data_IF_744625111566
#
_entry.id   IF_744625111566
#
_cell.length_a   1.000
_cell.length_b   1.000
_cell.length_c   1.000
_cell.angle_alpha   90.00
_cell.angle_beta   90.00
_cell.angle_gamma   90.00
#
_symmetry.space_group_name_H-M   'P 1'
#
loop_
_entity.id
_entity.type
_entity.pdbx_description
1 polymer ?
#
# COMPACT_ATOMS: atom_id res chain seq x y z
N UNK A 1 30.98 -26.21 -8.12
CA UNK A 1 29.72 -26.58 -7.10
C UNK A 1 28.67 -25.84 -7.94
N UNK A 2 27.84 -26.28 -8.74
CA UNK A 2 26.95 -25.67 -9.41
C UNK A 2 25.82 -25.31 -8.01
N UNK A 3 25.51 -23.97 -8.07
CA UNK A 3 24.31 -23.54 -7.25
C UNK A 3 23.10 -24.44 -8.03
N UNK A 4 22.24 -25.60 -7.66
CA UNK A 4 21.25 -25.55 -7.96
C UNK A 4 19.98 -24.95 -7.04
N UNK A 5 19.42 -24.25 -7.89
CA UNK A 5 18.77 -23.07 -7.91
C UNK A 5 17.71 -23.78 -6.89
N UNK A 6 17.21 -23.45 -5.78
CA UNK A 6 16.52 -24.27 -5.60
C UNK A 6 14.64 -23.65 -5.15
N UNK A 7 14.30 -23.98 -6.07
CA UNK A 7 12.84 -23.41 -6.58
C UNK A 7 11.61 -23.80 -5.78
N UNK A 8 10.62 -23.03 -5.75
CA UNK A 8 9.28 -23.57 -5.64
C UNK A 8 8.96 -25.08 -5.29
N UNK A 9 8.94 -25.67 -6.28
CA UNK A 9 8.98 -26.65 -6.54
C UNK A 9 9.16 -27.54 -6.20
N UNK A 10 10.77 -27.70 -5.70
CA UNK A 10 11.19 -28.30 -4.84
C UNK A 10 11.24 -28.31 -3.36
N UNK A 11 11.04 -27.10 -3.29
CA UNK A 11 10.60 -27.09 -1.83
C UNK A 11 9.32 -27.51 -1.29
N UNK A 12 8.18 -27.39 -2.30
CA UNK A 12 7.33 -27.96 -2.17
C UNK A 12 6.56 -29.35 -1.92
N UNK A 13 8.00 -30.22 -2.73
CA UNK A 13 8.14 -31.62 -2.99
C UNK A 13 8.97 -32.11 -1.93
N UNK A 14 9.68 -31.41 -1.47
CA UNK A 14 10.66 -31.60 0.40
C UNK A 14 9.52 -31.82 1.01
N UNK A 15 8.96 -30.93 1.19
CA UNK A 15 7.78 -30.86 2.66
C UNK A 15 6.43 -30.83 1.99
N UNK A 16 6.16 -31.82 1.33
CA UNK A 16 5.01 -32.51 1.29
C UNK A 16 3.62 -31.12 0.74
N UNK A 17 4.29 -30.29 0.20
CA UNK A 17 3.12 -28.72 0.36
C UNK A 17 2.72 -28.87 -1.51
N UNK A 18 1.21 -28.38 -1.79
CA UNK A 18 0.25 -28.35 -2.93
C UNK A 18 1.24 -26.96 -3.44
N UNK A 19 0.87 -26.65 -4.92
CA UNK A 19 1.89 -25.48 -5.32
C UNK A 19 0.54 -25.67 -6.90
N UNK A 20 0.87 -24.27 -6.99
CA UNK A 20 -0.52 -23.52 -8.35
C UNK A 20 0.39 -22.89 -9.32
N UNK A 21 2.09 -22.93 -9.18
CA UNK A 21 2.57 -22.15 -10.09
C UNK A 21 3.19 -21.14 -9.24
N UNK A 22 2.35 -20.16 -8.77
CA UNK A 22 3.08 -19.15 -8.05
C UNK A 22 2.76 -18.89 -6.58
N UNK A 23 2.41 -19.64 -5.94
CA UNK A 23 2.50 -20.08 -4.61
C UNK A 23 2.78 -21.97 -4.05
N UNK A 24 3.00 -21.84 -2.75
CA UNK A 24 2.78 -23.40 -2.68
C UNK A 24 2.16 -23.07 -0.83
N UNK A 25 1.62 -23.78 -0.81
CA UNK A 25 1.06 -24.11 0.53
C UNK A 25 0.73 -25.57 1.41
N UNK A 26 0.21 -25.43 2.54
CA UNK A 26 -0.04 -26.95 2.85
C UNK A 26 0.15 -26.63 4.78
N UNK A 27 0.73 -28.27 5.68
CA UNK A 27 0.77 -28.45 6.67
C UNK A 27 2.64 -28.23 6.89
N UNK A 28 3.24 -27.09 7.83
CA UNK A 28 4.39 -27.16 7.93
C UNK A 28 4.76 -27.22 9.19
N UNK A 29 5.43 -28.20 9.79
CA UNK A 29 5.56 -28.62 11.13
C UNK A 29 4.40 -28.35 12.16
N UNK A 30 3.25 -28.98 11.69
CA UNK A 30 2.54 -28.62 12.48
C UNK A 30 1.14 -27.33 11.99
N UNK A 31 1.48 -26.07 11.79
CA UNK A 31 0.88 -25.07 11.01
C UNK A 31 0.50 -25.50 9.79
N UNK A 32 -1.03 -24.63 9.20
CA UNK A 32 -1.01 -24.40 7.96
C UNK A 32 -0.46 -23.22 7.27
N UNK A 33 0.52 -23.13 6.19
CA UNK A 33 1.43 -22.27 5.73
C UNK A 33 0.76 -21.54 4.17
N UNK A 34 1.59 -20.82 3.43
CA UNK A 34 1.09 -20.04 2.32
C UNK A 34 2.30 -19.12 1.98
N UNK A 35 3.28 -19.91 1.06
CA UNK A 35 4.25 -19.02 0.45
C UNK A 35 3.51 -18.52 -0.72
N UNK A 36 4.31 -17.00 -1.14
CA UNK A 36 3.71 -16.62 -2.59
C UNK A 36 4.82 -15.97 -2.88
N UNK A 37 5.59 -16.44 -3.77
CA UNK A 37 6.60 -15.81 -4.76
C UNK A 37 6.56 -14.90 -5.89
N UNK A 38 6.92 -13.81 -6.72
CA UNK A 38 7.08 -13.29 -7.77
C UNK A 38 8.14 -12.47 -7.77
N UNK A 39 9.22 -12.79 -8.43
CA UNK A 39 10.13 -11.82 -8.93
C UNK A 39 10.01 -10.28 -8.77
N UNK A 40 8.94 -9.64 -9.43
CA UNK A 40 8.46 -8.77 -9.48
C UNK A 40 6.82 -7.78 -8.64
N UNK A 41 7.25 -8.84 -7.81
CA UNK A 41 5.55 -8.71 -7.12
C UNK A 41 6.09 -7.68 -6.10
N UNK A 42 5.23 -7.18 -5.59
CA UNK A 42 5.16 -5.84 -4.34
C UNK A 42 3.71 -6.53 -3.43
N UNK A 43 4.39 -7.49 -1.95
CA UNK A 43 5.79 -7.79 -2.27
C UNK A 43 6.48 -8.62 -2.82
N UNK A 44 7.79 -8.76 -3.09
CA UNK A 44 7.95 -10.31 -4.26
C UNK A 44 7.63 -11.56 -3.59
N UNK A 45 8.07 -11.54 -1.99
CA UNK A 45 7.71 -13.18 -1.12
C UNK A 45 6.55 -12.52 -0.13
N UNK A 46 6.06 -13.34 0.49
CA UNK A 46 5.00 -13.26 1.55
C UNK A 46 4.68 -14.56 1.94
N UNK A 47 5.41 -14.75 3.02
CA UNK A 47 4.67 -15.66 4.27
C UNK A 47 3.76 -15.66 4.73
N UNK A 48 2.69 -17.05 4.63
CA UNK A 48 1.71 -16.57 6.18
C UNK A 48 1.82 -18.16 6.32
N UNK A 49 1.48 -17.84 8.09
CA UNK A 49 1.56 -18.91 9.14
C UNK A 49 0.03 -18.64 9.47
N UNK A 50 -0.85 -19.42 9.39
CA UNK A 50 -2.14 -19.48 9.46
C UNK A 50 -2.25 -20.41 11.54
N UNK A 51 -2.80 -19.28 11.97
CA UNK A 51 -2.93 -19.79 12.96
C UNK A 51 -4.02 -18.71 14.24
N UNK A 52 -5.21 -19.27 14.85
CA UNK A 52 -5.78 -18.88 15.48
C UNK A 52 -4.96 -17.94 17.14
N UNK A 53 -4.99 -16.69 17.17
CA UNK A 53 -3.84 -15.51 18.16
C UNK A 53 -4.76 -15.58 19.34
N UNK A 54 -5.67 -16.04 19.36
CA UNK A 54 -6.26 -15.76 20.48
C UNK A 54 -6.14 -14.76 21.43
N UNK A 55 -6.08 -13.48 20.74
CA UNK A 55 -5.96 -12.03 21.58
C UNK A 55 -4.71 -11.60 21.83
N UNK A 56 -3.51 -12.37 21.46
CA UNK A 56 -2.00 -12.57 21.72
C UNK A 56 -0.97 -11.79 20.74
N UNK A 57 -1.60 -10.70 19.82
CA UNK A 57 -1.38 -10.25 18.48
C UNK A 57 0.13 -9.36 18.75
N UNK A 58 -0.48 -8.52 20.06
CA UNK A 58 1.14 -7.99 20.69
C UNK A 58 2.25 -8.83 21.09
N UNK A 59 1.86 -9.83 21.46
CA UNK A 59 3.16 -10.76 21.88
C UNK A 59 4.02 -11.45 20.40
N UNK A 60 3.07 -11.72 19.21
CA UNK A 60 3.84 -11.84 17.95
C UNK A 60 4.04 -10.43 17.14
N UNK A 61 3.93 -9.67 17.52
CA UNK A 61 4.60 -8.59 16.93
C UNK A 61 5.60 -8.03 17.63
N UNK A 62 5.62 -8.17 18.62
CA UNK A 62 7.07 -7.66 19.58
C UNK A 62 8.16 -9.00 19.24
N UNK A 63 7.53 -10.42 18.78
CA UNK A 63 8.79 -11.43 18.53
C UNK A 63 8.79 -11.02 16.59
N UNK A 64 7.90 -10.62 15.56
CA UNK A 64 8.37 -10.31 14.87
C UNK A 64 9.54 -9.12 14.34
N UNK A 65 9.47 -8.22 15.28
CA UNK A 65 10.06 -6.77 15.50
C UNK A 65 11.59 -7.20 16.08
N UNK A 66 11.52 -8.17 17.40
CA UNK A 66 12.57 -8.23 17.75
C UNK A 66 13.36 -9.19 16.86
N UNK A 67 12.84 -9.77 16.04
CA UNK A 67 13.39 -10.89 14.80
C UNK A 67 13.70 -10.38 13.60
N UNK A 68 13.18 -9.01 13.22
CA UNK A 68 13.28 -8.27 11.76
C UNK A 68 14.25 -8.07 11.26
N UNK A 69 15.27 -8.25 11.68
CA UNK A 69 16.69 -7.28 10.96
C UNK A 69 17.25 -9.57 10.98
N UNK A 70 17.03 -10.35 11.80
CA UNK A 70 17.58 -11.48 11.63
C UNK A 70 16.67 -11.93 10.56
N UNK A 71 15.86 -11.53 10.27
CA UNK A 71 14.95 -12.48 9.44
C UNK A 71 14.77 -11.80 7.77
N UNK A 72 15.09 -10.45 8.35
CA UNK A 72 15.16 -9.82 6.52
C UNK A 72 13.79 -9.43 6.25
N UNK A 73 13.40 -8.95 7.55
CA UNK A 73 11.58 -8.64 7.27
C UNK A 73 11.41 -6.77 6.34
N UNK A 74 11.07 -6.74 5.54
CA UNK A 74 10.36 -5.86 4.94
C UNK A 74 9.55 -5.15 5.29
N UNK A 75 8.24 -6.12 5.85
CA UNK A 75 6.91 -5.70 6.37
C UNK A 75 6.46 -7.24 7.11
N UNK A 76 5.49 -7.03 8.36
CA UNK A 76 5.26 -8.48 9.01
C UNK A 76 3.67 -7.63 9.46
N UNK A 77 2.88 -8.19 10.05
CA UNK A 77 1.69 -8.00 10.47
C UNK A 77 0.74 -9.11 11.26
N UNK A 78 0.35 -9.16 11.96
CA UNK A 78 -1.23 -10.09 12.46
C UNK A 78 -2.05 -9.68 11.74
N UNK A 79 -2.71 -10.55 11.12
CA UNK A 79 -4.19 -10.26 10.36
C UNK A 79 -5.12 -11.51 10.12
N UNK A 80 -6.11 -11.50 10.88
CA UNK A 80 -7.25 -11.67 10.09
C UNK A 80 -7.40 -13.47 10.82
N UNK A 81 -6.66 -14.47 10.30
CA UNK A 81 -6.19 -15.93 10.02
C UNK A 81 -4.87 -16.37 10.37
N UNK A 82 -4.22 -15.42 10.68
CA UNK A 82 -2.43 -15.48 11.64
C UNK A 82 -1.49 -14.31 11.14
N UNK A 83 -0.46 -14.75 11.03
CA UNK A 83 0.33 -13.73 10.49
C UNK A 83 1.00 -13.88 9.40
N UNK A 84 1.32 -12.38 8.67
CA UNK A 84 2.14 -12.34 7.38
C UNK A 84 3.32 -11.88 7.64
N UNK A 85 4.46 -12.42 7.10
CA UNK A 85 5.63 -11.94 6.47
C UNK A 85 6.17 -11.52 5.45
N UNK A 86 7.34 -10.68 5.08
CA UNK A 86 7.65 -10.39 3.64
C UNK A 86 8.79 -9.99 3.92
N UNK A 87 9.51 -10.97 3.35
CA UNK A 87 11.10 -11.25 3.34
C UNK A 87 11.86 -10.33 2.33
N UNK A 88 12.92 -9.67 2.51
CA UNK A 88 13.56 -9.50 1.50
C UNK A 88 14.69 -10.32 1.09
N UNK A 89 13.86 -10.94 -0.11
CA UNK A 89 14.50 -12.32 -0.69
C UNK A 89 15.20 -11.84 -2.16
N UNK A 90 16.31 -12.21 -2.71
CA UNK A 90 17.20 -11.90 -3.85
C UNK A 90 17.63 -13.45 -4.43
N UNK A 91 18.30 -13.51 -3.37
CA UNK A 91 18.94 -14.95 -3.56
C UNK A 91 18.54 -16.34 -2.86
N UNK A 92 18.76 -17.82 -3.05
CA UNK A 92 17.89 -18.81 -2.29
C UNK A 92 16.87 -18.85 -1.42
N UNK A 93 15.90 -18.07 -1.94
CA UNK A 93 15.04 -17.72 -1.89
C UNK A 93 14.10 -18.91 -0.55
N UNK A 94 13.86 -19.68 -0.68
CA UNK A 94 13.31 -21.11 -0.51
C UNK A 94 14.10 -21.79 0.82
N UNK A 95 15.32 -21.59 0.55
CA UNK A 95 16.35 -21.89 1.94
C UNK A 95 15.97 -20.44 3.10
N UNK A 96 15.87 -19.56 2.62
CA UNK A 96 15.21 -17.95 3.54
C UNK A 96 14.21 -18.32 4.05
N UNK A 97 13.43 -18.85 3.27
CA UNK A 97 11.76 -19.10 3.52
C UNK A 97 12.12 -20.52 4.65
N UNK A 98 12.32 -21.47 3.75
CA UNK A 98 12.10 -22.12 5.71
C UNK A 98 12.76 -21.97 6.85
N UNK A 99 14.03 -21.10 6.86
CA UNK A 99 14.80 -20.19 8.05
C UNK A 99 13.48 -19.84 8.87
N UNK A 100 12.91 -18.86 7.76
CA UNK A 100 11.78 -18.26 8.32
C UNK A 100 10.17 -18.84 8.82
N UNK A 101 10.29 -20.03 8.33
CA UNK A 101 8.97 -20.58 8.88
C UNK A 101 9.68 -21.62 10.09
N UNK A 102 10.54 -21.91 10.21
CA UNK A 102 11.58 -22.69 11.62
C UNK A 102 11.45 -22.21 12.55
N UNK A 103 11.68 -20.83 12.25
CA UNK A 103 11.31 -19.80 13.39
C UNK A 103 10.31 -19.29 14.07
N UNK A 104 9.15 -18.96 12.93
CA UNK A 104 7.99 -19.18 13.30
C UNK A 104 7.19 -19.56 13.90
N UNK A 105 7.31 -21.19 13.26
CA UNK A 105 6.65 -22.60 13.79
C UNK A 105 7.02 -22.73 15.58
N UNK A 106 8.34 -22.74 15.35
CA UNK A 106 9.29 -23.33 16.65
C UNK A 106 8.63 -22.17 17.81
N UNK A 107 8.60 -20.87 17.27
CA UNK A 107 8.12 -20.16 18.43
C UNK A 107 6.37 -20.43 18.56
N UNK A 108 5.53 -20.35 17.39
CA UNK A 108 4.04 -20.64 17.82
C UNK A 108 4.13 -21.68 18.75
N UNK A 109 4.51 -22.88 18.34
CA UNK A 109 4.39 -24.07 18.87
C UNK A 109 5.03 -23.99 20.73
N UNK A 110 6.31 -23.35 20.82
CA UNK A 110 6.41 -22.70 22.00
C UNK A 110 5.54 -21.96 23.09
N UNK A 111 4.98 -21.17 22.66
CA UNK A 111 4.05 -20.45 23.48
C UNK A 111 2.55 -20.75 23.02
N UNK A 112 2.03 -22.03 22.92
CA UNK A 112 0.80 -22.92 22.76
C UNK A 112 -0.29 -22.12 22.07
N UNK A 113 0.22 -21.58 20.46
CA UNK A 113 -0.93 -21.09 19.35
C UNK A 113 -1.17 -22.23 18.99
N UNK A 114 -2.62 -22.57 18.85
CA UNK A 114 -3.21 -23.49 18.41
C UNK A 114 -2.54 -23.88 16.93
N UNK A 115 -2.33 -25.25 16.04
CA UNK A 115 -1.86 -26.03 14.73
C UNK A 115 -3.19 -25.79 13.66
N UNK A 116 -2.86 -26.43 12.98
CA UNK A 116 -3.50 -26.85 11.58
C UNK A 116 -4.74 -27.45 11.99
N UNK A 117 -5.00 -28.47 13.05
CA UNK A 117 -5.73 -29.23 13.40
C UNK A 117 -7.18 -28.06 13.82
N UNK A 118 -6.86 -26.85 14.03
CA UNK A 118 -7.43 -25.70 14.81
C UNK A 118 -7.97 -24.76 13.81
N UNK A 119 -9.31 -24.27 14.03
CA UNK A 119 -10.23 -22.99 13.12
C UNK A 119 -9.09 -21.73 13.73
N UNK A 120 -8.68 -21.03 12.46
CA UNK A 120 -8.18 -19.58 12.65
C UNK A 120 -8.64 -18.79 12.84
N UNK A 121 -10.23 -18.38 13.10
CA UNK A 121 -10.64 -17.48 13.84
C UNK A 121 -11.70 -17.65 15.28
N UNK A 122 -11.50 -19.18 15.83
CA UNK A 122 -11.98 -19.32 17.08
C UNK A 122 -11.29 -20.00 18.01
N UNK A 123 -9.97 -20.69 17.43
CA UNK A 123 -8.71 -21.59 18.05
C UNK A 123 -9.64 -22.89 18.82
N UNK A 124 -10.45 -23.45 17.63
CA UNK A 124 -11.22 -24.42 18.14
C UNK A 124 -10.99 -25.42 17.39
N UNK A 125 -11.03 -26.81 17.85
CA UNK A 125 -10.19 -28.32 16.62
C UNK A 125 -11.63 -27.89 16.19
N UNK A 126 -11.31 -27.84 14.60
CA UNK A 126 -11.90 -28.78 13.55
C UNK A 126 -12.94 -29.97 13.30
N UNK A 127 -13.89 -29.74 12.95
CA UNK A 127 -14.98 -30.77 13.01
C UNK A 127 -15.52 -30.81 11.68
N UNK A 128 -16.47 -31.58 11.60
CA UNK A 128 -17.38 -31.81 10.33
C UNK A 128 -18.16 -30.53 9.75
N UNK A 129 -18.15 -29.52 10.55
CA UNK A 129 -18.86 -28.32 10.25
C UNK A 129 -17.61 -27.55 9.57
N UNK A 130 -16.60 -27.78 9.43
CA UNK A 130 -15.20 -27.54 8.59
C UNK A 130 -15.29 -27.33 7.39
N UNK A 131 -15.08 -26.46 6.66
CA UNK A 131 -14.77 -26.25 5.40
C UNK A 131 -13.38 -26.00 4.53
N UNK A 132 -13.10 -26.23 3.10
CA UNK A 132 -11.82 -25.44 3.02
C UNK A 132 -12.37 -24.16 2.64
N UNK A 133 -11.29 -23.07 2.65
CA UNK A 133 -12.07 -21.67 2.51
C UNK A 133 -10.74 -21.07 1.81
N UNK A 134 -10.55 -19.88 0.96
CA UNK A 134 -9.77 -18.62 0.57
C UNK A 134 -9.98 -17.57 1.32
N UNK A 135 -9.23 -16.88 1.95
CA UNK A 135 -9.16 -15.58 2.14
C UNK A 135 -7.96 -14.72 1.61
N UNK A 136 -8.03 -13.73 0.38
CA UNK A 136 -6.92 -13.49 -0.34
C UNK A 136 -5.51 -14.20 -0.84
N UNK A 137 -6.47 -15.51 -1.44
CA UNK A 137 -5.36 -16.02 -2.00
C UNK A 137 -5.04 -17.33 -1.46
N UNK A 138 -5.30 -17.29 0.19
CA UNK A 138 -4.56 -18.20 1.24
C UNK A 138 -5.46 -19.52 1.26
N UNK A 139 -5.54 -20.43 0.98
CA UNK A 139 -5.92 -21.92 1.31
C UNK A 139 -6.13 -21.84 2.98
N UNK A 140 -7.24 -22.51 3.54
CA UNK A 140 -6.65 -22.57 5.30
C UNK A 140 -8.44 -23.46 5.47
N UNK A 141 -8.58 -23.89 6.18
CA UNK A 141 -9.85 -24.41 6.53
C UNK A 141 -10.18 -24.06 7.42
N UNK A 142 -11.58 -23.89 8.10
CA UNK A 142 -12.30 -23.19 9.35
C UNK A 142 -13.71 -24.01 9.49
N UNK A 143 -14.09 -23.70 10.75
CA UNK A 143 -15.68 -23.50 10.67
C UNK A 143 -16.59 -23.09 9.79
N UNK A 144 -17.72 -23.52 9.36
CA UNK A 144 -18.52 -22.70 8.08
C UNK A 144 -19.06 -21.14 8.60
N UNK A 145 -19.69 -21.95 9.89
CA UNK A 145 -20.05 -20.47 10.95
C UNK A 145 -19.26 -19.39 11.03
N UNK A 146 -17.43 -19.37 11.80
CA UNK A 146 -16.99 -18.99 11.51
C UNK A 146 -16.34 -18.07 10.83
N UNK A 147 -16.70 -18.37 9.18
CA UNK A 147 -16.12 -18.07 8.10
C UNK A 147 -17.57 -16.80 7.57
N UNK A 148 -18.77 -17.03 7.79
CA UNK A 148 -20.09 -16.49 7.31
C UNK A 148 -19.65 -15.52 8.55
N UNK A 149 -19.72 -15.46 9.51
CA UNK A 149 -18.98 -14.02 10.96
C UNK A 149 -18.57 -13.17 10.32
N UNK A 150 -17.40 -13.81 9.50
CA UNK A 150 -15.93 -12.94 9.37
C UNK A 150 -16.22 -12.32 8.23
N UNK A 151 -17.07 -12.96 7.30
CA UNK A 151 -17.26 -12.20 5.98
C UNK A 151 -18.70 -11.37 6.49
N UNK A 152 -19.51 -11.73 6.75
CA UNK A 152 -20.73 -10.53 7.15
C UNK A 152 -19.71 -9.02 8.01
N UNK A 153 -19.26 -9.35 8.63
CA UNK A 153 -18.05 -8.51 9.49
C UNK A 153 -17.30 -7.14 8.10
N UNK A 154 -16.76 -8.59 7.76
CA UNK A 154 -16.30 -7.31 6.17
C UNK A 154 -17.01 -6.64 5.50
N UNK A 155 -18.64 -7.20 5.00
CA UNK A 155 -19.63 -6.98 4.66
C UNK A 155 -19.79 -6.12 5.39
N UNK A 156 -20.20 -5.75 6.52
CA UNK A 156 -20.30 -4.42 7.24
C UNK A 156 -19.65 -2.85 7.16
N UNK A 157 -18.35 -3.39 7.25
CA UNK A 157 -17.78 -2.42 7.33
C UNK A 157 -17.36 -1.93 5.87
N UNK A 158 -17.56 -2.96 4.72
CA UNK A 158 -17.57 -1.92 3.33
C UNK A 158 -18.68 -0.99 2.99
N UNK A 159 -20.02 -1.70 3.53
CA UNK A 159 -21.31 -0.87 3.84
C UNK A 159 -21.64 0.46 4.76
N UNK A 160 -20.39 0.31 5.96
CA UNK A 160 -20.51 1.17 7.12
C UNK A 160 -19.97 2.39 5.85
N UNK A 161 -18.46 2.33 5.21
CA UNK A 161 -17.36 2.90 4.45
C UNK A 161 -18.22 3.30 3.39
N UNK A 162 -18.83 2.81 2.19
CA UNK A 162 -19.72 3.29 1.63
C UNK A 162 -20.73 4.34 2.02
N UNK A 163 -21.69 4.06 3.35
CA UNK A 163 -22.49 4.98 3.86
C UNK A 163 -22.21 6.04 4.38
N UNK A 164 -20.78 6.44 4.88
CA UNK A 164 -20.38 7.57 5.47
C UNK A 164 -20.19 8.64 4.43
N UNK A 165 -21.36 10.27 4.57
CA UNK A 165 -21.14 11.17 4.25
C UNK A 165 -19.98 11.46 3.52
N UNK A 166 -20.19 11.77 1.55
CA UNK A 166 -19.02 12.58 1.01
C UNK A 166 -19.36 13.76 1.29
N UNK A 167 -18.27 14.49 2.65
CA UNK A 167 -18.58 15.90 2.63
C UNK A 167 -17.22 16.60 1.64
N UNK A 168 -18.06 16.55 0.29
CA UNK A 168 -17.34 17.35 -0.51
C UNK A 168 -16.57 18.47 -0.55
N UNK A 169 -17.72 19.43 0.07
CA UNK A 169 -17.16 20.79 0.07
C UNK A 169 -16.24 21.13 1.14
N UNK A 170 -15.97 20.04 2.33
CA UNK A 170 -15.31 20.36 3.32
C UNK A 170 -13.88 19.93 3.05
N UNK A 171 -13.82 18.60 1.81
CA UNK A 171 -12.91 18.74 1.15
C UNK A 171 -11.86 19.16 0.45
N UNK A 172 -12.61 19.62 -0.57
CA UNK A 172 -12.28 20.70 -1.14
C UNK A 172 -11.83 22.45 -1.20
N UNK A 173 -12.58 22.43 0.48
CA UNK A 173 -11.96 23.62 1.06
C UNK A 173 -10.34 22.99 2.14
N UNK A 174 -9.94 21.86 2.45
CA UNK A 174 -8.99 20.90 2.76
C UNK A 174 -7.83 20.95 1.66
N UNK A 175 -8.47 21.01 0.67
CA UNK A 175 -7.22 20.72 -0.64
C UNK A 175 -7.04 21.91 -1.04
N UNK A 176 -8.37 22.93 -0.82
CA UNK A 176 -7.60 24.35 -1.55
C UNK A 176 -6.74 25.35 -0.08
N UNK A 177 -6.96 24.79 0.94
CA UNK A 177 -5.44 25.37 1.70
C UNK A 177 -4.04 24.65 1.52
N UNK A 178 -4.47 23.49 0.99
CA UNK A 178 -3.39 22.64 1.05
C UNK A 178 -2.37 23.34 -0.23
N UNK A 179 -3.19 23.55 -1.52
CA UNK A 179 -2.44 24.11 -2.61
C UNK A 179 -1.93 25.47 -1.99
N UNK A 180 -2.92 26.33 -1.56
CA UNK A 180 -2.32 27.27 -1.26
C UNK A 180 -0.78 27.56 -0.15
N UNK A 181 -0.61 26.47 0.53
CA UNK A 181 0.13 26.53 1.15
C UNK A 181 1.54 25.70 -0.24
N UNK A 182 1.30 24.83 -0.76
CA UNK A 182 2.04 24.84 -1.32
C UNK A 182 2.83 25.87 -2.70
N UNK A 183 1.84 26.41 -3.51
CA UNK A 183 1.90 27.32 -4.07
C UNK A 183 2.48 28.96 -3.43
N UNK A 184 2.19 29.01 -1.93
CA UNK A 184 3.06 29.91 -1.51
C UNK A 184 5.06 29.32 -1.04
N UNK A 185 4.73 28.29 -0.66
CA UNK A 185 6.55 27.73 -1.23
C UNK A 185 7.32 27.76 -2.61
N UNK A 186 6.10 27.29 -3.39
CA UNK A 186 6.60 27.61 -5.10
C UNK A 186 6.84 28.98 -5.27
N UNK A 187 6.42 30.00 -4.85
CA UNK A 187 6.88 31.49 -4.81
C UNK A 187 7.78 31.99 -4.26
N UNK A 188 8.17 31.46 -3.11
CA UNK A 188 9.69 31.59 -1.78
C UNK A 188 10.85 31.24 -3.01
N UNK A 189 10.03 29.94 -3.47
CA UNK A 189 11.64 29.22 -4.44
C UNK A 189 11.96 29.79 -5.65
N UNK A 190 11.01 30.35 -6.20
CA UNK A 190 11.43 31.17 -7.87
C UNK A 190 11.56 32.55 -7.02
N UNK A 191 11.96 33.58 -6.26
CA UNK A 191 12.15 34.21 -6.10
C UNK A 191 13.74 34.04 -5.33
N UNK A 192 14.05 32.98 -4.63
CA UNK A 192 14.97 32.66 -4.12
C UNK A 192 16.02 31.91 -5.48
N UNK A 193 15.79 30.77 -6.14
CA UNK A 193 16.35 30.49 -7.04
C UNK A 193 15.96 30.23 -8.41
N UNK A 194 14.47 30.95 -9.08
CA UNK A 194 14.15 30.94 -9.93
C UNK A 194 13.40 29.52 -10.73
N UNK A 195 12.72 29.04 -9.00
CA UNK A 195 12.88 27.09 -9.47
C UNK A 195 11.31 26.98 -8.62
N UNK A 196 10.25 26.67 -9.17
CA UNK A 196 9.20 27.32 -8.53
C UNK A 196 8.56 25.97 -8.38
N UNK A 197 9.08 24.49 -8.99
CA UNK A 197 8.81 23.78 -9.20
C UNK A 197 8.72 22.65 -7.90
N UNK A 198 9.51 22.82 -7.25
CA UNK A 198 9.22 21.83 -5.77
C UNK A 198 8.17 21.68 -4.95
N UNK A 199 7.57 23.10 -5.02
CA UNK A 199 6.69 24.06 -4.44
C UNK A 199 5.15 23.29 -5.02
N UNK A 200 5.41 22.56 -6.35
CA UNK A 200 4.10 22.25 -7.26
C UNK A 200 4.00 20.61 -6.32
N UNK A 201 4.89 20.22 -6.20
CA UNK A 201 4.99 18.89 -5.71
C UNK A 201 4.40 18.90 -3.70
N UNK A 202 4.25 19.96 -3.04
CA UNK A 202 3.98 20.32 -2.02
C UNK A 202 2.71 20.01 -2.15
N UNK A 203 2.39 21.03 -3.06
CA UNK A 203 1.07 21.63 -3.01
C UNK A 203 0.19 20.38 -3.56
N UNK A 204 0.57 19.35 -4.52
CA UNK A 204 0.05 18.21 -4.46
C UNK A 204 -0.35 17.57 -3.39
N UNK A 205 0.65 17.19 -2.97
CA UNK A 205 0.78 16.24 -1.87
C UNK A 205 -0.29 16.60 -0.65
N UNK A 206 -0.30 17.45 -0.39
CA UNK A 206 -0.96 18.44 0.81
C UNK A 206 -2.50 18.75 0.19
N UNK A 207 -2.61 19.03 -1.06
CA UNK A 207 -4.08 19.17 -1.46
C UNK A 207 -4.56 17.71 -1.05
N UNK A 208 -4.16 16.72 -1.55
CA UNK A 208 -5.03 15.64 -1.05
C UNK A 208 -5.02 14.95 -0.09
N UNK A 209 -3.76 15.09 0.97
CA UNK A 209 -3.77 14.80 2.09
C UNK A 209 -4.88 15.77 3.28
N UNK A 210 -5.00 17.10 3.10
CA UNK A 210 -6.04 17.55 3.24
C UNK A 210 -7.35 17.82 2.97
N UNK A 211 -7.41 17.33 1.62
CA UNK A 211 -8.75 16.78 1.37
C UNK A 211 -9.59 15.54 2.34
N UNK A 212 -8.72 14.47 2.59
CA UNK A 212 -9.06 13.47 3.06
C UNK A 212 -9.27 14.05 4.69
N UNK A 213 -8.19 14.52 5.52
CA UNK A 213 -8.33 14.83 6.66
C UNK A 213 -9.49 16.06 6.96
N UNK A 214 -9.89 16.44 5.95
CA UNK A 214 -11.14 17.20 6.20
C UNK A 214 -12.62 16.46 5.65
N UNK A 215 -12.60 15.27 5.55
CA UNK A 215 -13.72 14.46 5.60
C UNK A 215 -14.16 14.16 3.78
N UNK A 216 -13.43 14.49 2.96
CA UNK A 216 -13.26 14.32 1.71
C UNK A 216 -13.65 12.75 1.70
N UNK A 217 -14.39 12.16 0.59
CA UNK A 217 -13.76 10.70 0.30
C UNK A 217 -13.19 10.56 -1.12
N UNK A 218 -12.61 9.54 -1.01
CA UNK A 218 -11.39 9.05 -2.49
C UNK A 218 -12.23 8.46 -3.28
N UNK A 219 -12.65 9.16 -3.93
CA UNK A 219 -13.55 9.28 -5.17
C UNK A 219 -13.02 9.59 -6.66
N UNK A 220 -13.52 9.82 -7.72
CA UNK A 220 -12.81 10.13 -8.75
C UNK A 220 -12.61 11.43 -8.76
N UNK A 221 -13.74 12.03 -8.37
CA UNK A 221 -14.52 13.63 -8.12
C UNK A 221 -13.09 14.30 -7.38
N UNK A 222 -12.83 13.36 -6.39
CA UNK A 222 -11.51 14.45 -5.57
C UNK A 222 -10.01 14.18 -6.36
N UNK A 223 -9.62 13.04 -6.99
CA UNK A 223 -8.62 12.82 -7.85
C UNK A 223 -8.70 13.99 -8.94
N UNK A 224 -9.76 14.11 -10.31
CA UNK A 224 -10.06 15.12 -10.50
C UNK A 224 -9.83 16.75 -10.41
N UNK A 225 -10.41 16.91 -9.24
CA UNK A 225 -11.22 17.96 -9.00
C UNK A 225 -9.60 19.20 -8.48
N UNK A 226 -8.90 18.21 -7.34
CA UNK A 226 -7.86 18.34 -6.72
C UNK A 226 -6.49 18.84 -7.92
N UNK A 227 -6.63 17.84 -9.09
CA UNK A 227 -5.49 17.83 -10.10
C UNK A 227 -5.93 19.08 -10.68
N UNK A 228 -7.42 19.44 -11.14
CA UNK A 228 -7.46 20.68 -11.96
C UNK A 228 -7.23 21.75 -10.83
N UNK A 229 -7.37 21.95 -9.38
CA UNK A 229 -7.27 22.85 -8.67
C UNK A 229 -5.95 23.17 -8.72
N UNK A 230 -5.25 22.02 -8.52
CA UNK A 230 -3.32 22.54 -7.79
C UNK A 230 -3.12 22.96 -9.32
N UNK A 231 -3.48 22.39 -10.71
CA UNK A 231 -2.54 23.40 -12.26
C UNK A 231 -3.39 24.78 -12.07
N UNK A 232 -4.90 24.66 -12.00
CA UNK A 232 -4.95 25.96 -12.06
C UNK A 232 -3.83 27.63 -11.41
N UNK A 233 -4.03 26.59 -10.01
CA UNK A 233 -3.70 27.84 -8.85
C UNK A 233 -2.12 27.92 -8.98
N UNK A 234 -1.32 26.79 -9.32
CA UNK A 234 0.10 26.69 -9.60
C UNK A 234 0.32 27.65 -10.86
N UNK A 235 -0.24 27.43 -11.93
CA UNK A 235 -0.32 28.16 -13.08
C UNK A 235 -0.58 29.94 -12.84
N UNK A 236 -1.93 29.98 -12.42
CA UNK A 236 -1.73 31.48 -11.80
C UNK A 236 -0.79 32.37 -10.91
N UNK A 237 -0.05 31.53 -9.97
CA UNK A 237 0.73 31.68 -9.12
C UNK A 237 2.19 31.54 -10.02
N UNK A 238 2.78 30.69 -10.57
CA UNK A 238 3.92 30.78 -11.45
C UNK A 238 3.92 32.59 -12.63
N UNK A 239 2.28 32.52 -13.25
CA UNK A 239 2.41 33.63 -14.31
C UNK A 239 2.49 35.22 -13.55
N UNK A 240 2.09 34.83 -11.84
CA UNK A 240 2.18 36.36 -11.25
C UNK A 240 3.25 36.28 -10.89
N UNK A 241 4.19 35.19 -10.19
CA UNK A 241 5.70 35.30 -9.67
C UNK A 241 6.42 36.22 -11.13
N UNK A 242 5.84 35.65 -12.62
CA UNK A 242 6.34 36.31 -13.42
C UNK A 242 6.30 37.89 -13.95
N UNK A 243 5.29 37.96 -13.62
CA UNK A 243 4.52 39.39 -13.48
C UNK A 243 5.45 40.41 -12.72
N UNK A 244 5.84 39.67 -11.52
CA UNK A 244 6.12 40.93 -10.37
C UNK A 244 7.54 40.87 -10.74
N UNK A 245 8.35 39.24 -11.21
CA UNK A 245 9.74 39.49 -11.79
C UNK A 245 9.94 40.84 -13.09
N UNK A 246 8.83 40.99 -13.83
CA UNK A 246 9.01 41.52 -15.10
C UNK A 246 8.95 43.11 -14.47
N UNK A 247 8.30 43.74 -13.20
CA UNK A 247 7.98 44.82 -12.70
C UNK A 247 6.71 44.95 -12.71
N UNK A 248 5.38 44.22 -13.70
CA UNK A 248 4.15 44.62 -14.06
C UNK A 248 4.35 44.56 -15.17
N UNK A 249 4.84 44.40 -15.59
CA UNK A 249 5.23 44.74 -17.60
C UNK A 249 4.86 43.50 -18.40
N UNK A 250 3.88 43.25 -18.53
CA UNK A 250 3.57 41.96 -19.88
C UNK A 250 4.53 42.03 -20.74
N UNK A 251 4.95 42.71 -21.87
CA UNK A 251 5.82 43.19 -22.82
C UNK A 251 7.18 42.47 -22.30
N UNK A 252 8.00 42.82 -21.09
CA UNK A 252 9.08 42.24 -20.65
C UNK A 252 9.23 41.46 -20.62
N UNK A 253 8.26 40.34 -20.14
CA UNK A 253 8.21 39.10 -20.08
C UNK A 253 8.24 37.84 -21.39
N UNK A 254 7.52 38.67 -22.69
CA UNK A 254 8.06 38.19 -23.68
C UNK A 254 9.34 38.11 -24.47
N UNK A 255 9.96 39.69 -24.48
CA UNK A 255 10.96 40.03 -24.32
C UNK A 255 12.48 39.35 -23.77
N UNK A 256 12.04 38.77 -22.50
CA UNK A 256 13.00 38.31 -21.85
C UNK A 256 12.87 36.87 -22.23
N UNK A 257 11.71 36.61 -22.68
CA UNK A 257 11.61 34.92 -23.30
C UNK A 257 12.42 34.49 -24.62
N UNK A 258 12.35 35.84 -25.32
CA UNK A 258 13.01 35.69 -26.45
C UNK A 258 14.69 36.03 -26.70
N UNK A 259 15.09 37.22 -25.52
CA UNK A 259 16.20 37.66 -25.72
C UNK A 259 17.11 37.07 -25.11
N UNK A 260 16.95 36.37 -23.83
CA UNK A 260 17.73 35.51 -22.60
C UNK A 260 17.46 34.18 -22.34
N UNK A 261 18.40 33.74 -23.13
CA UNK A 261 18.42 32.00 -23.02
C UNK A 261 18.50 31.35 -21.82
N UNK A 262 18.81 32.00 -20.62
CA UNK A 262 19.13 31.34 -19.39
C UNK A 262 17.22 31.65 -18.61
N UNK A 263 17.08 32.34 -19.06
CA UNK A 263 15.21 33.24 -18.57
C UNK A 263 14.39 32.28 -19.29
N UNK A 264 14.65 31.71 -20.86
CA UNK A 264 13.69 31.18 -21.63
C UNK A 264 14.14 29.78 -20.84
N UNK A 265 15.21 29.09 -20.85
CA UNK A 265 15.06 27.90 -20.12
C UNK A 265 14.69 27.46 -18.95
N UNK A 266 14.79 28.46 -17.69
CA UNK A 266 13.80 29.07 -16.45
C UNK A 266 12.39 28.64 -16.91
N UNK A 267 11.78 29.44 -17.43
CA UNK A 267 10.97 29.82 -17.79
C UNK A 267 9.99 28.29 -18.10
N UNK A 268 10.73 27.64 -19.33
CA UNK A 268 10.46 26.20 -19.75
C UNK A 268 10.10 25.05 -18.93
N UNK A 269 11.82 25.13 -17.81
CA UNK A 269 11.59 24.01 -17.07
C UNK A 269 10.61 24.25 -15.86
N UNK A 270 10.33 25.50 -15.39
CA UNK A 270 9.28 25.81 -14.23
C UNK A 270 7.64 25.30 -14.68
N UNK A 271 7.17 25.48 -16.23
CA UNK A 271 6.19 25.15 -16.54
C UNK A 271 6.12 23.41 -17.20
N UNK A 272 7.30 23.09 -17.67
CA UNK A 272 7.19 21.61 -17.79
C UNK A 272 7.00 20.74 -16.44
N UNK A 273 7.58 21.09 -15.55
CA UNK A 273 7.78 20.47 -14.07
C UNK A 273 6.34 20.48 -13.16
N UNK A 274 5.94 22.03 -13.48
CA UNK A 274 4.41 22.10 -12.97
C UNK A 274 3.46 20.87 -13.38
N UNK A 275 3.69 20.31 -14.79
CA UNK A 275 2.83 19.72 -15.28
C UNK A 275 3.20 18.27 -14.84
N UNK A 276 4.17 18.09 -14.89
CA UNK A 276 5.24 16.73 -14.27
C UNK A 276 4.72 16.16 -12.91
N UNK A 277 4.88 17.55 -11.98
CA UNK A 277 4.51 17.12 -10.30
C UNK A 277 2.75 16.70 -10.49
N UNK A 278 2.47 17.91 -10.95
CA UNK A 278 0.81 17.96 -11.15
C UNK A 278 0.68 15.80 -11.37
N UNK A 279 1.21 15.48 -13.11
CA UNK A 279 0.70 14.38 -13.23
C UNK A 279 0.70 13.34 -12.09
N UNK A 280 2.53 13.30 -11.57
CA UNK A 280 2.81 12.37 -10.51
C UNK A 280 1.83 12.33 -9.44
N UNK A 281 1.85 13.26 -8.48
CA UNK A 281 0.95 13.52 -8.06
C UNK A 281 -0.89 12.91 -7.93
N UNK A 282 -1.16 13.22 -9.15
CA UNK A 282 -2.50 12.72 -9.67
C UNK A 282 -2.20 10.96 -9.90
N UNK A 283 -1.40 10.65 -10.42
CA UNK A 283 -1.37 9.63 -10.71
C UNK A 283 -0.94 8.36 -9.18
N UNK A 284 -0.64 8.81 -7.93
CA UNK A 284 -0.53 8.64 -6.54
C UNK A 284 -1.95 8.28 -6.04
N UNK A 285 -2.53 9.38 -6.44
CA UNK A 285 -3.92 9.60 -6.10
C UNK A 285 -5.12 9.02 -6.82
N UNK A 286 -4.82 8.20 -8.36
CA UNK A 286 -5.56 7.23 -8.69
C UNK A 286 -4.80 6.19 -8.22
N UNK A 287 -3.63 5.80 -7.70
CA UNK A 287 -3.23 4.46 -7.44
C UNK A 287 -4.15 4.30 -5.85
N UNK A 288 -4.20 5.42 -4.66
CA UNK A 288 -4.67 5.30 -3.75
C UNK A 288 -5.98 4.91 -4.19
N UNK A 289 -6.88 5.65 -4.75
CA UNK A 289 -8.05 5.29 -5.25
C UNK A 289 -8.61 3.82 -5.49
N UNK A 290 -7.55 3.44 -6.58
CA UNK A 290 -7.83 1.65 -6.96
C UNK A 290 -7.23 1.05 -5.97
N UNK A 291 -6.45 1.38 -4.47
CA UNK A 291 -6.02 0.63 -3.26
C UNK A 291 -7.31 0.72 -2.46
N UNK A 292 -8.31 1.31 -2.16
CA UNK A 292 -9.21 1.74 -1.30
C UNK A 292 -10.58 0.85 -1.97
N UNK A 293 -11.01 1.14 -3.32
CA UNK A 293 -11.62 0.00 -3.62
C UNK A 293 -11.57 -1.81 -3.79
N UNK A 294 -10.45 -1.92 -3.36
CA UNK A 294 -10.22 -3.44 -3.12
C UNK A 294 -11.43 -3.95 -1.94
N UNK A 295 -12.09 -4.32 -2.28
CA UNK A 295 -13.71 -5.29 -1.48
C UNK A 295 -12.78 -6.33 -0.81
N UNK A 296 -12.44 -6.44 0.38
CA UNK A 296 -12.14 -7.17 1.14
C UNK A 296 -13.12 -8.89 1.03
N UNK A 297 -13.92 -8.33 1.15
CA UNK A 297 -15.28 -9.43 1.25
C UNK A 297 -14.98 -10.31 -0.68
N UNK A 298 -14.37 -9.60 -1.65
CA UNK A 298 -14.12 -10.72 -2.49
C UNK A 298 -13.34 -11.07 -2.28
N UNK A 299 -12.51 -10.83 -1.82
CA UNK A 299 -11.09 -12.30 -1.84
C UNK A 299 -11.91 -13.21 -0.69
N UNK A 300 -12.63 -13.42 0.04
CA UNK A 300 -12.99 -14.48 0.78
C UNK A 300 -14.43 -15.61 0.28
N UNK A 301 -13.70 -16.72 -0.60
CA UNK A 301 -14.55 -18.12 -0.51
C UNK A 301 -14.84 -19.00 0.38
N UNK A 302 -15.44 -20.02 -0.29
CA UNK A 302 -15.56 -21.45 0.44
C UNK A 302 -14.96 -22.17 -0.31
N UNK A 303 -13.69 -22.39 -0.74
CA UNK A 303 -13.59 -23.78 -1.74
C UNK A 303 -14.41 -24.80 -2.06
N UNK A 304 -14.90 -24.76 -3.23
CA UNK A 304 -16.02 -25.55 -3.66
C UNK A 304 -15.38 -27.18 -4.53
#
# INVERSE_FOLDING_TARGET
>A
MESKRYKMKDFASEYGLETDGKSCYGIYKGYRIHVKYALMGNPACLVTVVTDTDGKNENLEKFLEKNKKELKLSAYGVVGIGLMVSPQVYTNVFRQVKEILDKITAYLKKNGFPGADSCPYCGGALDDTSVAMIESGIPFTAHSACFDMAYATAKRKEEAERAMPANRLAGMGGALCGVLVGTAAAAILFFLWNFSALGAAVAVFLGNWLYSKFGGKNTPFKVISVALMTLVVLLAAYFVCLLVNAGGDLSKIGDLVVSDGDYRQSFILNLVFIFVFDAIGTIYAVFSLLRERKKISANMRKAS
#
